data_IF_878853173686
#
_entry.id   IF_878853173686
#
_cell.length_a   1.000
_cell.length_b   1.000
_cell.length_c   1.000
_cell.angle_alpha   90.00
_cell.angle_beta   90.00
_cell.angle_gamma   90.00
#
_symmetry.space_group_name_H-M   'P 1'
#
loop_
_entity.id
_entity.type
_entity.pdbx_description
1 polymer ?
#
# COMPACT_ATOMS: atom_id res chain seq x y z
N UNK A 1 -8.74 -12.48 13.76
CA UNK A 1 -7.63 -12.44 13.57
C UNK A 1 -7.87 -10.72 13.04
N UNK A 2 -7.28 -9.71 13.84
CA UNK A 2 -7.71 -8.35 13.37
C UNK A 2 -6.21 -7.50 12.68
N UNK A 3 -6.83 -6.82 11.77
CA UNK A 3 -5.86 -6.45 10.36
C UNK A 3 -5.09 -5.02 10.92
N UNK A 4 -4.70 -4.64 12.26
CA UNK A 4 -4.43 -3.50 13.16
C UNK A 4 -5.57 -2.24 12.94
N UNK A 5 -4.77 -1.02 12.23
CA UNK A 5 -6.04 -0.50 11.60
C UNK A 5 -7.20 -0.58 10.41
N UNK A 6 -6.87 -1.77 9.93
CA UNK A 6 -8.11 -2.36 8.75
C UNK A 6 -8.82 -3.14 9.63
N UNK A 7 -9.43 -3.04 11.01
CA UNK A 7 -9.90 -3.58 11.64
C UNK A 7 -11.35 -4.51 11.32
N UNK A 8 -11.62 -4.25 9.67
CA UNK A 8 -12.68 -5.21 9.23
C UNK A 8 -12.02 -5.36 8.46
N UNK A 9 -12.31 -7.45 7.93
CA UNK A 9 -11.86 -8.04 6.94
C UNK A 9 -11.75 -7.36 5.67
N UNK A 10 -10.85 -7.08 4.92
CA UNK A 10 -10.53 -6.51 3.47
C UNK A 10 -11.69 -7.09 2.66
N UNK A 11 -12.59 -7.83 3.04
CA UNK A 11 -13.96 -7.49 2.17
C UNK A 11 -15.17 -6.58 2.53
N UNK A 12 -14.50 -6.13 3.50
CA UNK A 12 -15.94 -4.60 4.20
C UNK A 12 -15.73 -3.32 4.35
N UNK A 13 -14.24 -2.88 3.75
CA UNK A 13 -13.92 -1.85 3.59
C UNK A 13 -13.80 -1.34 2.27
N UNK A 14 -13.93 -1.88 1.23
CA UNK A 14 -13.71 -1.76 -0.38
C UNK A 14 -14.55 -1.85 -0.75
N UNK A 15 -15.60 -0.18 -0.82
CA UNK A 15 -16.67 -0.34 -1.67
C UNK A 15 -16.53 -0.58 -3.08
N UNK A 16 -15.54 -0.19 -3.70
CA UNK A 16 -15.17 -0.03 -5.04
C UNK A 16 -14.52 -1.17 -5.56
N UNK A 17 -13.88 -2.23 -4.50
CA UNK A 17 -13.36 -3.12 -5.09
C UNK A 17 -14.28 -3.99 -5.16
N UNK A 18 -14.28 -5.23 -6.27
CA UNK A 18 -14.95 -6.45 -5.86
C UNK A 18 -14.55 -7.52 -5.28
N UNK A 19 -15.39 -7.67 -4.23
CA UNK A 19 -14.97 -8.74 -2.96
C UNK A 19 -14.34 -10.53 -3.40
N UNK A 20 -14.69 -10.65 -4.98
CA UNK A 20 -14.17 -11.99 -5.33
C UNK A 20 -12.54 -12.07 -5.46
N UNK A 21 -12.46 -10.68 -6.23
CA UNK A 21 -10.98 -10.63 -6.57
C UNK A 21 -10.00 -10.26 -5.30
N UNK A 22 -10.67 -9.16 -4.35
CA UNK A 22 -10.11 -9.07 -3.01
C UNK A 22 -9.90 -10.47 -2.50
N UNK A 23 -10.59 -11.51 -2.20
CA UNK A 23 -10.71 -12.37 -1.80
C UNK A 23 -9.37 -13.88 -2.18
N UNK A 24 -9.53 -13.32 -4.19
CA UNK A 24 -8.79 -14.31 -4.71
C UNK A 24 -7.17 -13.69 -4.66
N UNK A 25 -7.10 -12.14 -4.59
CA UNK A 25 -6.02 -11.60 -4.41
C UNK A 25 -5.12 -12.35 -3.25
N UNK A 26 -6.15 -12.05 -1.95
CA UNK A 26 -5.12 -12.49 -0.84
C UNK A 26 -4.94 -13.98 -0.79
N UNK A 27 -5.55 -14.99 -1.40
CA UNK A 27 -5.54 -16.40 -0.97
C UNK A 27 -4.39 -16.69 -1.44
N UNK A 28 -3.79 -17.75 -0.51
CA UNK A 28 -2.40 -18.38 0.01
C UNK A 28 -1.47 -17.54 0.35
N UNK A 29 -2.12 -16.02 0.74
CA UNK A 29 -1.02 -15.44 1.61
C UNK A 29 -1.01 -15.39 3.05
N UNK A 30 -0.60 -16.49 3.57
CA UNK A 30 -0.21 -16.90 5.06
C UNK A 30 0.28 -15.75 5.86
N UNK A 31 -0.22 -14.82 7.08
CA UNK A 31 0.72 -14.44 7.91
C UNK A 31 2.06 -14.92 8.46
N UNK A 32 2.31 -14.65 8.57
CA UNK A 32 4.07 -14.46 9.64
C UNK A 32 3.89 -14.37 11.24
N UNK A 33 3.79 -15.60 11.81
CA UNK A 33 4.14 -14.91 13.85
C UNK A 33 5.30 -14.24 13.52
N UNK A 34 4.47 -12.98 13.97
CA UNK A 34 6.00 -11.71 14.58
C UNK A 34 7.02 -12.20 15.11
N UNK A 35 6.96 -13.45 15.99
CA UNK A 35 8.12 -14.01 16.49
C UNK A 35 9.12 -14.52 15.48
N UNK A 36 8.67 -14.59 14.22
CA UNK A 36 9.26 -15.40 13.63
C UNK A 36 10.26 -14.35 12.73
N UNK A 37 10.19 -12.82 12.63
CA UNK A 37 10.46 -11.91 12.13
C UNK A 37 11.68 -11.21 12.66
N UNK A 38 13.03 -10.72 12.29
CA UNK A 38 13.98 -10.74 12.60
C UNK A 38 14.59 -9.87 11.79
N UNK A 39 15.86 -9.12 12.26
CA UNK A 39 16.92 -8.43 11.25
C UNK A 39 16.41 -6.96 10.52
N UNK A 40 16.42 -6.72 9.43
CA UNK A 40 16.75 -5.77 8.66
C UNK A 40 16.26 -6.49 7.17
N UNK A 41 15.12 -5.43 6.88
CA UNK A 41 14.37 -5.75 5.39
C UNK A 41 14.17 -4.30 4.30
N UNK A 42 14.64 -4.49 3.18
CA UNK A 42 13.74 -4.08 2.77
C UNK A 42 12.65 -4.33 1.75
N UNK A 43 11.29 -3.61 1.55
CA UNK A 43 10.21 -4.33 0.22
C UNK A 43 10.55 -2.90 -0.40
N UNK A 44 9.39 -3.68 -1.93
CA UNK A 44 9.64 -2.97 -3.22
C UNK A 44 8.80 -3.93 -4.11
N UNK A 45 8.46 -3.50 -5.26
CA UNK A 45 7.93 -4.49 -6.05
C UNK A 45 8.52 -5.81 -7.03
N UNK A 46 8.21 -6.79 -6.67
CA UNK A 46 8.61 -7.61 -7.06
C UNK A 46 8.05 -8.52 -8.49
N UNK A 47 7.44 -7.29 -8.67
CA UNK A 47 6.26 -7.86 -10.38
C UNK A 47 5.54 -6.95 -10.41
N UNK A 48 5.04 -6.21 -9.94
CA UNK A 48 4.03 -4.77 -9.92
C UNK A 48 2.47 -5.48 -9.91
N UNK A 49 2.13 -6.50 -9.15
CA UNK A 49 1.20 -7.02 -8.27
C UNK A 49 0.57 -6.02 -7.73
N UNK A 50 -1.00 -6.01 -7.71
CA UNK A 50 -1.89 -5.26 -7.34
C UNK A 50 -3.34 -5.37 -7.98
N UNK A 51 -4.67 -5.15 -6.80
CA UNK A 51 -5.69 -4.80 -7.17
C UNK A 51 -6.09 -3.37 -6.97
N UNK A 52 -6.91 -2.46 -8.08
CA UNK A 52 -7.34 -1.22 -7.70
C UNK A 52 -8.53 -0.77 -8.03
N UNK A 53 -8.80 0.19 -7.40
CA UNK A 53 -9.91 0.72 -8.45
C UNK A 53 -10.36 2.46 -7.88
N UNK A 54 -10.60 2.98 -9.07
CA UNK A 54 -10.78 4.49 -8.53
C UNK A 54 -12.35 4.78 -9.32
N UNK A 55 -12.82 5.97 -8.68
CA UNK A 55 -13.86 6.42 -9.45
C UNK A 55 -13.86 7.61 -10.63
N UNK A 56 -12.40 7.87 -10.88
CA UNK A 56 -11.98 8.41 -12.09
C UNK A 56 -11.51 7.89 -13.07
N UNK A 57 -11.18 6.87 -12.99
CA UNK A 57 -10.36 6.02 -14.32
C UNK A 57 -10.11 4.77 -13.79
N UNK A 58 -8.93 3.82 -14.81
CA UNK A 58 -8.56 2.71 -14.46
C UNK A 58 -7.27 2.70 -13.57
N UNK A 59 -6.66 2.28 -12.45
CA UNK A 59 -6.03 1.96 -11.97
C UNK A 59 -4.77 1.27 -12.82
N UNK A 60 -3.47 1.79 -13.30
CA UNK A 60 -2.65 1.46 -14.29
C UNK A 60 -1.40 1.20 -13.55
N UNK A 61 -1.07 1.40 -12.50
CA UNK A 61 0.19 1.04 -11.79
C UNK A 61 0.08 1.43 -10.18
N UNK A 62 0.87 1.00 -9.67
CA UNK A 62 0.62 0.78 -7.94
C UNK A 62 2.21 0.58 -7.84
N UNK A 63 3.43 1.46 -7.56
CA UNK A 63 4.61 1.49 -6.86
C UNK A 63 4.64 1.58 -5.34
N UNK A 64 5.34 0.94 -4.60
CA UNK A 64 5.43 1.12 -3.10
C UNK A 64 7.01 0.32 -3.09
N UNK A 65 7.22 0.76 -1.80
CA UNK A 65 8.72 0.25 -1.00
C UNK A 65 8.84 1.21 0.12
N UNK A 66 9.49 -0.16 0.91
CA UNK A 66 9.79 0.93 2.48
C UNK A 66 10.72 -0.41 3.19
N UNK A 67 11.93 0.43 4.33
CA UNK A 67 12.58 -0.43 4.82
C UNK A 67 11.79 -0.67 5.85
N UNK A 68 12.52 -1.83 6.85
CA UNK A 68 11.77 -2.28 8.01
C UNK A 68 13.23 -2.82 9.18
N UNK A 69 13.26 -2.49 10.29
CA UNK A 69 14.13 -3.46 10.98
C UNK A 69 12.78 -3.80 12.14
N UNK A 70 13.00 -5.93 12.24
CA UNK A 70 11.84 -5.81 12.82
C UNK A 70 12.33 -6.29 14.49
N UNK A 71 13.43 -5.91 14.15
CA UNK A 71 14.55 -5.77 15.68
C UNK A 71 13.80 -4.57 16.55
N UNK A 72 13.21 -3.42 15.86
CA UNK A 72 13.33 -2.50 16.55
C UNK A 72 11.89 -1.86 16.02
N UNK A 73 10.73 -2.73 15.36
CA UNK A 73 9.88 -2.46 14.68
C UNK A 73 9.87 -1.02 14.18
N UNK A 74 10.63 -0.66 13.44
CA UNK A 74 10.35 0.74 12.97
C UNK A 74 10.16 0.82 11.35
N UNK A 75 9.23 1.30 10.43
CA UNK A 75 9.29 1.03 9.61
C UNK A 75 9.54 2.64 8.88
N UNK A 76 10.69 2.52 8.01
CA UNK A 76 11.15 3.94 7.35
C UNK A 76 11.21 4.47 5.79
N UNK A 77 11.41 5.01 5.43
CA UNK A 77 11.66 5.63 3.69
C UNK A 77 10.37 4.99 3.00
N UNK A 78 9.43 5.02 3.36
CA UNK A 78 8.27 4.65 2.63
C UNK A 78 7.95 5.55 1.75
N UNK A 79 7.20 4.98 0.63
CA UNK A 79 6.81 5.47 -0.91
C UNK A 79 5.84 4.57 -1.09
N UNK A 80 4.75 5.73 -1.80
CA UNK A 80 3.21 5.16 -2.55
C UNK A 80 3.76 6.00 -3.63
N UNK A 81 3.48 5.48 -4.91
CA UNK A 81 3.19 5.96 -6.09
C UNK A 81 1.90 5.41 -6.48
N UNK A 82 0.50 5.66 -7.35
CA UNK A 82 -0.80 5.22 -7.87
C UNK A 82 -0.98 5.86 -9.19
N UNK A 83 -0.64 5.71 -10.18
CA UNK A 83 -1.22 6.16 -11.50
C UNK A 83 -2.66 5.67 -11.65
N UNK A 84 -3.58 6.03 -12.34
CA UNK A 84 -4.88 6.59 -12.95
C UNK A 84 -4.78 7.04 -14.15
N UNK A 85 -5.16 6.26 -15.37
CA UNK A 85 -5.70 6.48 -16.45
C UNK A 85 -7.65 6.58 -16.34
N UNK A 86 -7.92 7.84 -17.12
CA UNK A 86 -9.25 8.26 -17.75
C UNK A 86 -9.26 8.44 -19.42
N UNK A 87 -9.50 7.01 -20.06
CA UNK A 87 -9.18 7.46 -21.28
C UNK A 87 -10.42 7.74 -22.10
N UNK A 88 -11.46 7.96 -21.06
CA UNK A 88 -12.64 8.65 -21.36
C UNK A 88 -13.02 10.47 -21.52
N UNK A 89 -12.00 10.74 -20.71
CA UNK A 89 -11.79 12.24 -20.73
C UNK A 89 -10.48 12.70 -21.27
N UNK A 90 -10.30 13.01 -22.33
CA UNK A 90 -8.84 13.42 -22.86
C UNK A 90 -7.60 13.15 -22.11
N UNK A 91 -7.49 11.54 -22.06
CA UNK A 91 -6.58 10.82 -21.69
C UNK A 91 -6.14 11.60 -19.67
N UNK A 92 -7.25 11.73 -18.92
CA UNK A 92 -7.18 12.61 -17.82
C UNK A 92 -5.95 11.73 -17.05
N UNK A 93 -4.75 11.61 -16.93
CA UNK A 93 -4.08 11.00 -15.97
C UNK A 93 -3.70 11.51 -14.52
N UNK A 94 -3.85 10.48 -13.69
CA UNK A 94 -3.82 11.92 -12.44
C UNK A 94 -2.91 10.20 -11.47
N UNK A 95 -1.49 11.27 -11.33
CA UNK A 95 -0.35 10.52 -10.47
C UNK A 95 -0.80 11.27 -8.64
N UNK A 96 -1.29 10.04 -7.95
CA UNK A 96 -1.30 9.95 -6.47
C UNK A 96 0.56 9.74 -5.77
N UNK A 97 0.81 10.24 -5.06
CA UNK A 97 2.20 10.51 -4.26
C UNK A 97 2.06 10.45 -2.94
N UNK A 98 3.09 9.51 -2.06
CA UNK A 98 2.81 9.96 -0.82
C UNK A 98 4.58 9.75 -0.16
N UNK A 99 4.55 9.83 1.18
CA UNK A 99 5.67 9.23 1.51
C UNK A 99 4.46 9.01 3.33
N UNK A 100 5.50 7.88 3.57
CA UNK A 100 5.14 7.34 4.68
C UNK A 100 6.06 6.54 6.04
N UNK A 101 6.18 6.46 6.72
CA UNK A 101 6.56 5.82 7.68
C UNK A 101 5.70 5.33 9.15
N UNK A 102 6.37 4.22 9.97
CA UNK A 102 5.63 3.49 10.89
C UNK A 102 6.13 2.47 11.40
N UNK A 103 5.73 1.97 12.25
CA UNK A 103 6.00 0.88 13.06
C UNK A 103 5.17 -0.74 12.75
N UNK A 104 5.87 -1.55 13.37
CA UNK A 104 5.36 -3.11 13.28
C UNK A 104 5.47 -3.37 14.79
N UNK A 105 4.47 -4.09 15.45
CA UNK A 105 4.71 -4.64 16.89
C UNK A 105 3.98 -5.18 16.87
N UNK A 106 3.91 -6.99 17.73
CA UNK A 106 3.28 -7.67 18.10
C UNK A 106 2.16 -8.45 16.65
N UNK A 107 3.06 -7.96 15.27
CA UNK A 107 2.43 -8.65 14.49
C UNK A 107 1.81 -7.39 13.92
N UNK A 108 1.13 -6.55 14.43
CA UNK A 108 0.63 -5.17 13.38
C UNK A 108 1.30 -4.19 12.89
N UNK A 109 0.99 -3.82 11.68
CA UNK A 109 1.74 -3.11 11.45
C UNK A 109 0.30 -1.39 11.14
N UNK A 110 1.70 0.05 11.70
CA UNK A 110 1.07 0.87 11.80
C UNK A 110 1.67 2.20 10.60
N UNK A 111 1.03 2.43 9.80
CA UNK A 111 1.76 3.43 8.96
C UNK A 111 1.29 4.10 8.89
N UNK A 112 1.32 5.20 10.21
CA UNK A 112 0.44 6.38 10.42
C UNK A 112 1.19 8.06 9.91
N UNK A 113 2.45 7.87 9.68
CA UNK A 113 3.13 9.03 9.60
C UNK A 113 3.39 9.30 7.95
N UNK A 114 2.07 9.75 7.48
CA UNK A 114 2.20 10.40 6.01
C UNK A 114 2.25 11.77 6.10
N UNK A 115 3.62 11.88 4.60
CA UNK A 115 4.24 13.28 4.26
C UNK A 115 4.31 13.38 2.92
N UNK A 116 3.94 14.53 2.29
CA UNK A 116 3.87 15.04 0.79
C UNK A 116 2.91 13.96 0.43
N UNK A 117 1.93 13.93 0.91
CA UNK A 117 0.75 13.19 -0.02
C UNK A 117 -0.24 14.10 -0.96
N UNK A 118 0.44 13.44 -2.41
CA UNK A 118 -0.58 14.46 -3.25
C UNK A 118 -0.94 13.48 -4.29
N UNK A 119 -2.02 14.47 -5.31
CA UNK A 119 -2.54 14.00 -6.51
C UNK A 119 -2.04 14.94 -7.43
N UNK A 120 -1.41 15.05 -8.59
CA UNK A 120 -1.17 16.02 -9.46
C UNK A 120 -1.74 14.92 -10.80
N UNK A 121 -2.88 15.86 -11.20
CA UNK A 121 -3.49 15.49 -12.39
C UNK A 121 -2.44 16.26 -13.99
N UNK A 122 -3.22 16.11 -15.09
CA UNK A 122 -3.26 16.27 -16.33
C UNK A 122 -2.78 17.35 -16.79
N UNK A 123 -3.27 18.20 -15.87
CA UNK A 123 -3.25 20.09 -16.47
C UNK A 123 -1.65 20.53 -15.31
N UNK A 124 -1.71 19.63 -14.22
CA UNK A 124 -0.42 20.12 -13.50
C UNK A 124 -0.85 20.27 -12.50
N UNK A 125 -2.01 20.64 -12.38
CA UNK A 125 -3.34 20.94 -10.89
C UNK A 125 -2.43 20.18 -9.85
N UNK A 126 -2.23 20.59 -8.64
CA UNK A 126 -1.90 19.81 -7.59
C UNK A 126 -2.67 19.67 -6.12
N UNK A 127 -2.96 18.61 -5.53
CA UNK A 127 -4.41 18.76 -4.54
C UNK A 127 -3.59 18.13 -3.22
N UNK A 128 -3.89 18.07 -2.29
CA UNK A 128 -3.29 17.07 -1.14
C UNK A 128 -4.13 16.06 -0.95
N UNK A 129 -3.67 15.06 -0.68
CA UNK A 129 -4.28 13.53 -0.31
C UNK A 129 -4.39 13.70 1.03
N UNK A 130 -5.85 13.06 1.71
CA UNK A 130 -6.21 12.13 2.87
C UNK A 130 -5.30 10.69 2.69
N UNK A 131 -5.03 10.12 3.34
CA UNK A 131 -4.17 8.24 3.09
C UNK A 131 -4.59 8.18 4.63
N UNK A 132 -5.37 6.51 3.95
CA UNK A 132 -5.22 5.70 4.85
C UNK A 132 -4.86 4.44 4.71
N UNK A 133 -3.39 4.12 5.19
CA UNK A 133 -2.31 2.73 4.58
C UNK A 133 -2.64 1.77 5.73
N UNK A 134 -2.47 1.02 5.33
CA UNK A 134 -1.99 -0.35 6.22
C UNK A 134 -1.56 -1.92 5.53
N UNK A 135 -1.12 -3.28 6.36
CA UNK A 135 -0.71 -4.19 5.95
C UNK A 135 0.01 -5.32 6.37
N UNK A 136 0.19 -6.29 6.00
CA UNK A 136 0.96 -7.44 6.63
C UNK A 136 1.75 -8.26 6.31
N UNK A 137 2.71 -8.82 7.16
CA UNK A 137 4.10 -9.52 6.67
C UNK A 137 3.49 -10.94 6.65
N UNK A 138 3.50 -11.36 5.20
CA UNK A 138 3.15 -12.89 4.82
C UNK A 138 4.00 -13.84 3.92
N UNK A 139 3.86 -15.10 4.27
CA UNK A 139 4.68 -15.96 3.60
C UNK A 139 5.14 -16.86 4.93
N UNK A 140 6.44 -17.64 4.34
CA UNK A 140 7.35 -18.68 5.31
C UNK A 140 7.84 -17.25 6.22
N UNK A 141 8.63 -16.62 6.05
CA UNK A 141 10.12 -15.33 6.46
C UNK A 141 10.02 -14.17 6.07
N UNK A 142 8.37 -14.11 6.21
CA UNK A 142 8.02 -12.77 5.64
C UNK A 142 8.67 -12.05 4.03
N UNK A 143 8.72 -12.64 3.41
CA UNK A 143 8.99 -13.13 1.82
C UNK A 143 8.21 -11.81 1.39
N UNK A 144 7.11 -11.68 1.87
CA UNK A 144 5.78 -10.55 1.22
C UNK A 144 5.16 -9.93 1.75
N UNK A 145 5.21 -8.46 1.53
CA UNK A 145 4.31 -7.37 2.58
C UNK A 145 2.90 -7.55 1.47
N UNK A 146 1.96 -7.57 1.66
CA UNK A 146 0.28 -6.85 1.52
C UNK A 146 0.31 -5.78 1.95
N UNK A 147 0.22 -4.69 0.93
CA UNK A 147 -0.30 -3.52 1.81
C UNK A 147 -1.67 -2.79 1.24
N UNK A 148 -2.24 -2.03 1.95
CA UNK A 148 -3.46 -1.95 1.18
C UNK A 148 -3.53 -0.08 1.29
N UNK A 149 -4.32 0.59 0.78
CA UNK A 149 -4.27 2.06 0.71
C UNK A 149 -5.80 2.83 0.14
N UNK A 150 -6.00 3.88 0.72
CA UNK A 150 -7.29 4.50 0.33
C UNK A 150 -6.51 5.93 0.32
N UNK A 151 -7.03 6.37 -0.82
CA UNK A 151 -6.42 7.84 -0.85
C UNK A 151 -7.85 8.65 -1.39
N UNK A 152 -8.11 9.83 -0.39
CA UNK A 152 -8.87 10.76 -1.07
C UNK A 152 -8.62 12.11 -1.66
N UNK A 153 -8.70 12.31 -2.70
CA UNK A 153 -8.64 13.91 -3.89
C UNK A 153 -8.81 15.16 -2.04
N UNK A 154 -8.18 15.82 -1.69
CA UNK A 154 -8.70 17.43 -0.83
C UNK A 154 -9.68 18.22 -1.92
N UNK A 155 -9.47 18.29 -3.08
CA UNK A 155 -9.88 19.47 -3.39
C UNK A 155 -11.52 19.02 -4.17
N UNK A 156 -11.46 17.77 -4.28
CA UNK A 156 -12.90 16.74 -5.04
C UNK A 156 -13.22 15.56 -3.97
N UNK A 157 -13.78 15.11 -4.78
CA UNK A 157 -14.71 13.79 -4.24
C UNK A 157 -13.62 12.51 -5.06
N UNK A 158 -12.82 12.71 -5.80
CA UNK A 158 -12.16 11.92 -6.06
C UNK A 158 -11.50 10.94 -5.10
N UNK A 159 -10.93 9.51 -5.49
CA UNK A 159 -10.51 8.60 -4.81
C UNK A 159 -10.05 7.71 -5.46
N UNK A 160 -8.87 6.67 -4.78
CA UNK A 160 -8.27 5.86 -5.41
C UNK A 160 -7.99 4.89 -4.20
N UNK A 161 -8.46 3.52 -4.74
CA UNK A 161 -7.85 2.15 -3.67
C UNK A 161 -7.76 0.90 -4.30
N UNK A 162 -6.51 0.52 -3.54
CA UNK A 162 -6.06 -0.85 -3.57
C UNK A 162 -5.46 -1.44 -2.71
N UNK A 163 -4.98 -3.33 -3.26
CA UNK A 163 -4.09 -3.88 -2.40
C UNK A 163 -2.83 -3.85 -3.36
N UNK A 164 -1.82 -4.37 -3.15
CA UNK A 164 -0.71 -4.72 -3.35
C UNK A 164 0.34 -5.29 -2.90
N UNK A 165 0.96 -6.21 -3.27
CA UNK A 165 2.16 -7.10 -2.84
C UNK A 165 3.59 -6.74 -3.27
N UNK A 166 4.26 -6.19 -2.49
CA UNK A 166 5.94 -6.20 -2.27
C UNK A 166 6.75 -6.95 -1.91
N UNK A 167 7.33 -7.46 -2.06
CA UNK A 167 8.59 -8.50 -1.99
C UNK A 167 10.25 -7.97 -1.10
N UNK A 168 10.26 -9.32 0.09
CA UNK A 168 11.53 -8.97 0.81
C UNK A 168 12.81 -8.78 -0.63
N UNK A 169 13.18 -7.53 -0.31
CA UNK A 169 14.75 -7.57 -1.14
C UNK A 169 15.61 -7.99 -0.30
N UNK A 170 16.90 -8.49 -1.41
CA UNK A 170 18.04 -9.32 -0.68
C UNK A 170 18.38 -8.38 0.57
N UNK A 171 18.92 -9.09 2.03
CA UNK A 171 19.32 -8.60 2.97
C UNK A 171 20.85 -8.20 2.53
N UNK A 172 20.53 -6.35 2.65
CA UNK A 172 21.54 -5.85 2.74
C UNK A 172 22.53 -5.57 3.62
N UNK A 173 23.80 -6.82 4.08
CA UNK A 173 24.63 -6.84 4.85
C UNK A 173 24.81 -5.05 5.06
N UNK A 174 24.77 -4.98 6.70
CA UNK A 174 25.69 -3.59 7.08
C UNK A 174 27.14 -3.68 6.98
N UNK A 175 27.98 -2.36 6.26
CA UNK A 175 29.22 -2.10 6.33
C UNK A 175 29.73 -2.58 7.41
#
# INVERSE_FOLDING_TARGET
>A
MGWGAWNYPVDRNWTQLNQTDVANYVDGLSPVPAQNMTGQASYSEGGNSFIGASNRGSVTNVDAGFDISFDTGIIRNGTLRVDVDDTSINNDDHTWSLNFAGTFANGMVDLNTITNAQVIRSDNEISAVTAVLGGIFAGTDAEKFLGGFDLLDAADNNSVQGLYTLEKGPLIDAP
#
